data_IF_544443959833
#
_entry.id   IF_544443959833
#
_cell.length_a   1.000
_cell.length_b   1.000
_cell.length_c   1.000
_cell.angle_alpha   90.00
_cell.angle_beta   90.00
_cell.angle_gamma   90.00
#
_symmetry.space_group_name_H-M   'P 1'
#
loop_
_entity.id
_entity.type
_entity.pdbx_description
1 polymer ?
#
# COMPACT_ATOMS: atom_id res chain seq x y z
N UNK A 1 -18.94 -3.30 -10.78
CA UNK A 1 -18.51 -2.62 -9.93
C UNK A 1 -16.76 -3.76 -9.28
N UNK A 2 -15.58 -3.72 -10.19
CA UNK A 2 -14.34 -3.99 -9.79
C UNK A 2 -14.41 -3.62 -8.07
N UNK A 3 -14.18 -4.20 -6.97
CA UNK A 3 -13.75 -3.53 -6.11
C UNK A 3 -12.16 -3.91 -5.91
N UNK A 4 -11.39 -2.61 -6.09
CA UNK A 4 -10.26 -2.47 -5.88
C UNK A 4 -9.86 -2.85 -4.67
N UNK A 5 -9.87 -3.48 -4.28
CA UNK A 5 -8.93 -4.07 -2.54
C UNK A 5 -7.30 -3.63 -2.93
N UNK A 6 -7.20 -2.17 -1.80
CA UNK A 6 -6.34 -1.86 -1.65
C UNK A 6 -5.31 -3.14 -1.21
N UNK A 7 -3.69 -3.06 -1.54
CA UNK A 7 -2.87 -4.08 -0.96
C UNK A 7 -2.68 -3.94 0.27
N UNK A 8 -2.32 -4.93 1.29
CA UNK A 8 -2.03 -4.36 2.81
C UNK A 8 -0.49 -3.88 2.63
N UNK A 9 0.51 -3.96 1.72
CA UNK A 9 1.67 -3.27 1.59
C UNK A 9 1.33 -1.37 1.60
N UNK A 10 0.05 -1.25 0.28
CA UNK A 10 0.19 -0.14 0.11
C UNK A 10 -0.29 0.98 1.47
N UNK A 11 -0.84 0.22 2.36
CA UNK A 11 -1.97 0.79 3.37
C UNK A 11 -0.27 0.46 4.50
N UNK A 12 0.73 0.02 4.86
CA UNK A 12 1.56 -0.21 5.14
C UNK A 12 2.74 1.06 4.91
N UNK A 13 2.87 1.00 3.66
CA UNK A 13 3.69 2.42 3.21
C UNK A 13 2.89 3.78 3.64
N UNK A 14 1.47 3.69 2.79
CA UNK A 14 0.61 5.19 2.65
C UNK A 14 0.45 5.75 4.34
N UNK A 15 -0.05 4.75 5.02
CA UNK A 15 -0.31 5.17 6.78
C UNK A 15 0.79 5.85 7.29
N UNK A 16 1.81 5.73 7.20
CA UNK A 16 2.83 6.57 7.92
C UNK A 16 3.47 7.41 7.61
N UNK A 17 3.32 7.90 5.84
CA UNK A 17 3.44 8.82 5.05
C UNK A 17 2.53 9.61 5.33
N UNK A 18 1.10 9.64 5.70
CA UNK A 18 0.03 10.34 6.74
C UNK A 18 -0.12 10.52 7.38
N UNK A 19 0.77 9.96 8.58
CA UNK A 19 0.94 10.18 9.80
C UNK A 19 2.22 11.37 10.29
N UNK A 20 3.23 11.33 9.29
CA UNK A 20 4.50 11.94 9.09
C UNK A 20 4.06 13.40 9.02
N UNK A 21 2.90 13.47 7.51
CA UNK A 21 2.07 14.75 6.99
C UNK A 21 1.83 15.47 8.37
N UNK A 22 1.00 14.48 8.76
CA UNK A 22 0.44 14.88 9.99
C UNK A 22 0.93 15.45 11.09
N UNK A 23 1.97 14.96 11.67
CA UNK A 23 3.14 15.72 12.53
C UNK A 23 3.53 16.88 12.30
N UNK A 24 4.30 16.60 10.75
CA UNK A 24 4.84 18.19 10.13
C UNK A 24 4.19 19.14 10.22
N UNK A 25 2.67 18.85 10.06
CA UNK A 25 2.16 20.27 9.82
C UNK A 25 1.50 20.56 11.23
N UNK A 26 1.67 19.42 12.41
CA UNK A 26 1.26 19.97 13.78
C UNK A 26 2.80 21.10 13.98
N UNK A 27 3.48 20.24 14.22
CA UNK A 27 4.98 20.71 14.65
C UNK A 27 5.51 22.40 13.99
N UNK A 28 5.34 22.58 12.63
CA UNK A 28 5.12 23.54 11.58
C UNK A 28 3.98 24.99 12.69
N UNK A 29 2.93 24.39 12.80
CA UNK A 29 1.82 25.35 13.43
C UNK A 29 2.88 26.02 15.28
N UNK A 30 2.98 25.40 15.60
CA UNK A 30 3.74 25.37 16.61
C UNK A 30 4.71 26.29 16.31
N UNK A 31 5.40 26.18 15.70
CA UNK A 31 6.95 26.93 15.11
C UNK A 31 6.60 28.59 14.47
N UNK A 32 5.36 28.18 13.89
CA UNK A 32 4.72 29.96 13.31
C UNK A 32 4.18 30.57 14.22
N UNK A 33 3.35 30.09 15.19
CA UNK A 33 2.56 30.45 16.33
C UNK A 33 3.39 29.90 17.29
N UNK A 34 4.01 30.43 18.15
CA UNK A 34 4.94 29.95 19.34
C UNK A 34 3.63 30.06 20.48
N UNK A 35 4.10 28.89 21.25
CA UNK A 35 3.24 29.90 22.33
C UNK A 35 3.89 30.95 23.29
N UNK A 36 2.68 31.40 24.09
CA UNK A 36 3.61 32.72 24.98
C UNK A 36 4.46 32.46 26.16
N UNK A 37 5.52 32.86 26.12
CA UNK A 37 6.07 32.54 27.54
C UNK A 37 7.76 32.76 27.22
N UNK A 38 8.97 32.56 28.35
CA UNK A 38 10.12 33.11 28.07
C UNK A 38 10.67 31.78 27.98
N UNK A 39 10.16 30.65 27.85
CA UNK A 39 10.65 29.22 27.68
C UNK A 39 9.58 28.72 26.65
N UNK A 40 9.95 28.32 25.46
CA UNK A 40 8.39 28.08 24.64
C UNK A 40 8.16 26.63 24.73
N UNK A 41 9.61 25.81 25.46
CA UNK A 41 9.14 24.16 24.97
C UNK A 41 8.64 23.95 26.70
N UNK A 42 8.96 24.60 28.05
CA UNK A 42 8.12 23.90 28.81
C UNK A 42 6.34 24.69 28.34
N UNK A 43 6.07 25.59 27.95
CA UNK A 43 4.69 26.15 27.43
C UNK A 43 4.50 24.77 26.85
N UNK A 44 4.77 24.18 25.74
CA UNK A 44 4.43 23.46 24.75
C UNK A 44 4.07 22.04 26.17
N UNK A 45 5.28 21.70 26.73
CA UNK A 45 5.13 20.40 27.50
C UNK A 45 3.81 20.89 28.38
N UNK A 46 3.66 21.80 29.05
CA UNK A 46 2.73 22.28 29.70
C UNK A 46 1.12 22.29 29.51
N UNK A 47 1.35 22.66 27.88
CA UNK A 47 -0.59 21.93 26.96
C UNK A 47 -0.31 20.64 26.10
N UNK A 48 0.51 19.70 26.45
CA UNK A 48 0.42 18.07 26.19
C UNK A 48 1.34 17.97 25.12
N UNK A 49 2.18 18.75 24.29
CA UNK A 49 3.33 18.72 23.35
C UNK A 49 4.59 18.48 23.10
N UNK A 50 4.88 17.90 24.67
CA UNK A 50 6.15 18.07 25.16
C UNK A 50 6.40 16.16 24.24
N UNK A 51 5.94 15.84 23.43
CA UNK A 51 6.38 14.62 22.71
C UNK A 51 7.11 15.55 21.42
N UNK A 52 7.09 16.68 21.08
CA UNK A 52 7.28 17.10 19.96
C UNK A 52 9.13 17.60 19.87
N UNK A 53 9.20 17.25 20.93
CA UNK A 53 11.15 16.63 21.07
C UNK A 53 11.36 15.98 20.51
N UNK A 54 10.70 14.70 20.28
CA UNK A 54 11.15 13.32 20.26
C UNK A 54 10.69 13.48 18.70
N UNK A 55 10.67 14.33 18.19
CA UNK A 55 9.93 14.07 16.20
C UNK A 55 10.81 13.95 15.50
N UNK A 56 12.39 13.97 15.97
CA UNK A 56 13.42 13.06 14.40
C UNK A 56 12.60 11.62 14.81
N UNK A 57 12.71 10.87 15.86
CA UNK A 57 12.71 9.85 16.59
C UNK A 57 11.23 9.16 15.62
N UNK A 58 10.00 9.91 16.10
CA UNK A 58 8.63 9.55 15.08
C UNK A 58 8.88 9.51 13.89
N UNK A 59 9.90 10.27 13.53
CA UNK A 59 9.82 10.65 11.92
C UNK A 59 10.92 9.43 11.07
N UNK A 60 11.37 9.11 11.63
CA UNK A 60 12.88 7.75 12.02
C UNK A 60 11.67 6.72 11.98
N UNK A 61 11.07 6.77 13.10
CA UNK A 61 9.86 5.08 13.08
C UNK A 61 9.19 4.80 11.90
N UNK A 62 8.12 6.05 11.54
CA UNK A 62 7.52 6.05 10.66
C UNK A 62 8.02 6.01 9.13
N UNK A 63 9.17 6.64 8.83
CA UNK A 63 9.96 6.15 7.72
C UNK A 63 10.34 4.72 7.47
N UNK A 64 10.99 4.19 8.68
CA UNK A 64 11.33 2.64 8.71
C UNK A 64 10.09 1.96 8.52
N UNK A 65 8.80 2.33 8.90
CA UNK A 65 7.42 1.39 8.60
C UNK A 65 6.99 1.69 6.89
N UNK A 66 7.40 3.02 6.71
CA UNK A 66 6.87 3.13 5.29
C UNK A 66 7.75 2.37 4.37
N UNK A 67 9.06 2.24 4.51
CA UNK A 67 10.28 1.28 3.90
C UNK A 67 9.98 -0.16 3.64
N UNK A 68 9.76 -0.69 4.95
CA UNK A 68 8.52 -1.94 4.82
C UNK A 68 7.86 -2.29 4.38
N UNK A 69 7.14 -1.03 4.06
CA UNK A 69 5.58 -1.13 3.39
C UNK A 69 5.89 -1.52 2.22
N UNK A 70 7.02 -0.37 1.70
CA UNK A 70 7.34 -0.55 0.53
C UNK A 70 8.13 -1.72 0.23
N UNK A 71 8.95 -2.23 0.34
CA UNK A 71 9.69 -4.05 0.30
C UNK A 71 8.49 -4.59 0.42
N UNK A 72 7.66 -5.13 1.01
CA UNK A 72 6.60 -5.58 1.00
C UNK A 72 6.19 -4.80 -0.47
N UNK A 73 5.52 -4.00 -0.50
CA UNK A 73 4.42 -4.56 -2.07
C UNK A 73 5.86 -4.91 -3.23
N UNK A 74 7.31 -4.44 -3.37
CA UNK A 74 8.19 -4.92 -4.10
C UNK A 74 7.92 -6.45 -4.08
N UNK A 75 8.04 -6.97 -2.87
CA UNK A 75 7.60 -8.98 -2.80
C UNK A 75 6.39 -8.93 -3.73
N UNK A 76 5.36 -8.41 -3.39
CA UNK A 76 4.24 -9.18 -3.97
C UNK A 76 3.79 -9.26 -5.36
N UNK A 77 4.96 -8.52 -6.32
CA UNK A 77 5.26 -8.19 -7.57
C UNK A 77 3.69 -8.27 -8.10
N UNK A 78 3.02 -7.72 -7.91
CA UNK A 78 1.45 -7.16 -8.18
C UNK A 78 1.52 -6.03 -9.09
N UNK A 79 1.62 -5.69 -9.76
CA UNK A 79 1.31 -4.46 -10.51
C UNK A 79 -0.46 -4.18 -10.20
N UNK A 80 -1.00 -4.34 -8.92
CA UNK A 80 -2.16 -3.44 -9.45
C UNK A 80 -2.39 -2.41 -9.20
N UNK A 81 -3.64 -1.42 -9.99
CA UNK A 81 -3.70 -0.32 -10.01
C UNK A 81 -4.96 0.61 -8.22
N UNK A 82 -3.80 -0.31 -7.39
CA UNK A 82 -4.48 -0.07 -5.92
C UNK A 82 -3.68 1.43 -5.22
N UNK A 83 -4.73 2.45 -5.48
CA UNK A 83 -4.33 3.77 -4.81
C UNK A 83 -4.97 3.84 -3.51
N UNK A 84 -4.17 4.08 -2.80
CA UNK A 84 -5.33 5.09 -1.99
C UNK A 84 -5.91 5.88 -1.68
N UNK A 85 -7.37 6.14 -0.93
CA UNK A 85 -7.79 7.16 -1.77
C UNK A 85 -7.54 8.49 -1.40
N UNK A 86 -7.61 9.39 -2.32
CA UNK A 86 -7.00 10.45 -2.11
C UNK A 86 -7.81 11.29 -0.79
N UNK A 87 -8.73 11.00 -0.21
CA UNK A 87 -9.62 11.79 0.61
C UNK A 87 -9.11 11.71 1.89
N UNK A 88 -8.48 10.80 2.16
CA UNK A 88 -8.18 10.04 3.26
C UNK A 88 -7.46 10.88 3.30
N UNK A 89 -5.80 11.30 2.85
CA UNK A 89 -5.13 12.17 3.20
C UNK A 89 -5.22 13.54 3.37
N UNK A 90 -6.66 14.27 3.17
CA UNK A 90 -7.10 15.55 3.34
C UNK A 90 -7.82 15.57 5.02
N UNK A 91 -8.54 14.59 4.65
CA UNK A 91 -9.53 14.18 5.73
C UNK A 91 -9.21 13.61 6.94
N UNK A 92 -8.58 13.08 7.04
CA UNK A 92 -7.85 12.29 8.14
C UNK A 92 -7.39 13.49 9.04
N UNK A 93 -6.39 14.04 8.45
CA UNK A 93 -5.08 14.69 9.28
C UNK A 93 -5.88 15.85 9.82
N UNK A 94 -7.30 16.49 9.03
CA UNK A 94 -8.02 17.61 9.57
C UNK A 94 -8.81 16.79 10.66
N UNK A 95 -9.24 15.85 10.59
CA UNK A 95 -9.73 15.54 11.89
C UNK A 95 -8.98 15.05 12.94
N UNK A 96 -7.64 14.77 12.76
CA UNK A 96 -7.29 13.99 13.74
C UNK A 96 -6.50 15.13 14.97
N UNK A 97 -6.35 16.22 14.29
CA UNK A 97 -5.30 17.46 14.52
C UNK A 97 -6.80 18.08 15.33
N UNK A 98 -7.62 18.00 14.78
CA UNK A 98 -8.84 19.12 15.57
C UNK A 98 -9.33 17.95 16.84
N UNK A 99 -8.88 16.83 16.85
CA UNK A 99 -9.39 16.16 17.94
C UNK A 99 -8.33 15.84 19.35
N UNK A 100 -7.22 15.79 18.29
CA UNK A 100 -5.91 16.00 19.13
C UNK A 100 -5.90 16.95 20.10
N UNK A 101 -5.95 18.20 19.13
CA UNK A 101 -5.67 19.53 19.78
C UNK A 101 -6.53 20.35 21.29
N UNK A 102 -7.93 19.88 21.06
CA UNK A 102 -9.43 19.48 21.78
C UNK A 102 -8.48 18.85 22.97
N UNK A 103 -8.24 17.60 22.85
CA UNK A 103 -7.86 16.54 24.00
C UNK A 103 -6.80 16.75 24.76
N UNK A 104 -6.00 17.24 24.08
CA UNK A 104 -4.46 17.24 25.02
C UNK A 104 -4.25 18.90 25.80
N UNK A 105 -5.48 19.90 25.38
CA UNK A 105 -5.89 20.66 26.31
C UNK A 105 -7.00 20.68 27.13
N UNK A 106 -7.42 19.87 26.77
CA UNK A 106 -8.48 19.36 28.36
C UNK A 106 -7.62 18.29 29.07
N UNK A 107 -7.02 17.11 28.49
CA UNK A 107 -6.33 16.20 29.64
C UNK A 107 -5.57 17.20 30.28
N UNK A 108 -4.33 18.20 29.72
CA UNK A 108 -3.93 18.94 30.52
C UNK A 108 -4.62 20.60 31.48
N UNK A 109 -5.97 20.23 31.42
CA UNK A 109 -6.35 21.27 32.22
C UNK A 109 -6.08 22.68 31.95
N UNK A 110 -5.83 22.86 30.70
CA UNK A 110 -5.89 24.34 30.01
C UNK A 110 -7.39 25.03 30.34
N UNK A 111 -7.09 26.44 30.79
CA UNK A 111 -8.54 26.61 30.98
C UNK A 111 -9.12 27.51 29.31
N UNK A 112 -10.39 27.23 29.60
CA UNK A 112 -11.02 27.59 28.04
C UNK A 112 -10.54 26.48 26.76
N UNK A 113 -9.81 25.25 27.05
CA UNK A 113 -9.86 24.37 26.51
C UNK A 113 -11.48 24.36 25.13
N UNK A 114 -12.29 24.30 25.48
CA UNK A 114 -13.29 23.91 24.49
C UNK A 114 -13.53 25.60 23.59
N UNK A 115 -12.97 26.64 23.95
CA UNK A 115 -12.67 27.66 23.24
C UNK A 115 -11.36 27.54 21.68
N UNK A 116 -10.72 26.20 21.83
CA UNK A 116 -9.16 25.91 21.22
C UNK A 116 -9.35 26.49 19.82
N UNK A 117 -10.85 26.30 19.26
CA UNK A 117 -11.25 26.09 17.43
C UNK A 117 -10.99 27.60 17.33
N UNK A 118 -10.85 28.82 18.32
CA UNK A 118 -10.68 29.94 18.28
C UNK A 118 -8.73 30.41 18.27
N UNK A 119 -8.19 29.96 18.66
CA UNK A 119 -6.80 29.75 18.88
C UNK A 119 -5.72 30.38 17.24
N UNK A 120 -5.41 31.19 17.49
CA UNK A 120 -3.90 31.14 16.27
C UNK A 120 -4.04 29.98 16.28
N UNK A 121 -2.82 29.29 16.98
CA UNK A 121 -2.37 27.92 16.17
C UNK A 121 -3.28 26.87 15.76
N UNK A 122 -4.52 26.65 16.86
CA UNK A 122 -5.35 25.73 16.04
C UNK A 122 -6.05 26.00 14.58
N UNK A 123 -6.05 27.15 14.17
CA UNK A 123 -6.47 27.86 12.88
C UNK A 123 -5.39 27.70 11.89
N UNK A 124 -3.77 28.20 12.13
CA UNK A 124 -2.57 27.52 11.49
C UNK A 124 -2.80 26.21 11.35
N UNK A 125 -2.48 25.30 12.05
CA UNK A 125 -2.32 24.09 12.27
C UNK A 125 -3.54 23.51 11.16
N UNK A 126 -4.64 23.26 10.91
CA UNK A 126 -6.09 23.08 10.34
C UNK A 126 -5.77 23.39 8.93
N UNK A 127 -4.95 24.93 8.80
CA UNK A 127 -4.46 25.11 7.17
C UNK A 127 -3.78 24.74 7.04
N UNK A 128 -2.35 24.10 7.68
CA UNK A 128 -1.33 23.55 6.91
C UNK A 128 -1.54 22.15 7.13
N UNK A 129 -2.54 21.32 7.13
CA UNK A 129 -3.10 20.05 7.50
C UNK A 129 -3.56 19.53 5.56
N UNK A 130 -3.60 20.68 5.36
CA UNK A 130 -4.29 20.39 3.62
C UNK A 130 -3.09 20.41 2.58
N UNK A 131 -2.03 21.89 2.89
CA UNK A 131 -0.59 21.22 1.65
C UNK A 131 -0.05 20.17 2.20
N UNK A 132 0.26 19.70 3.76
CA UNK A 132 0.86 18.26 4.28
C UNK A 132 0.43 17.21 3.70
N UNK A 133 -1.10 17.02 3.97
CA UNK A 133 -1.67 15.92 3.74
C UNK A 133 -1.69 15.86 2.24
N UNK A 134 -1.50 16.85 0.98
CA UNK A 134 -1.44 16.83 -0.31
C UNK A 134 -0.21 16.33 -0.45
N UNK A 135 0.68 16.49 -0.07
CA UNK A 135 2.36 16.54 0.15
C UNK A 135 2.46 14.85 0.24
N UNK A 136 1.83 14.74 1.41
CA UNK A 136 1.95 12.66 2.02
C UNK A 136 1.48 12.21 0.79
N UNK A 137 0.49 12.47 0.12
CA UNK A 137 -0.38 11.74 -0.76
C UNK A 137 0.29 12.03 -1.93
N UNK A 138 1.13 12.75 -2.76
CA UNK A 138 1.76 12.50 -3.67
C UNK A 138 3.46 11.89 -3.34
N UNK A 139 4.10 11.83 -2.37
CA UNK A 139 4.64 11.43 -2.12
C UNK A 139 4.39 9.47 -1.79
N UNK A 140 3.24 9.06 -1.22
CA UNK A 140 2.64 7.78 -1.24
C UNK A 140 2.43 7.27 -2.79
N UNK A 141 1.72 8.03 -3.65
CA UNK A 141 1.91 7.77 -5.02
C UNK A 141 3.18 7.27 -5.85
N UNK A 142 3.82 8.33 -5.39
CA UNK A 142 4.94 8.64 -6.02
C UNK A 142 6.38 7.24 -5.61
N UNK A 143 6.00 7.13 -4.48
CA UNK A 143 6.98 6.07 -4.28
C UNK A 143 5.96 4.27 -4.38
N UNK A 144 5.02 4.24 -4.21
CA UNK A 144 4.33 3.17 -4.25
C UNK A 144 4.47 2.94 -6.05
N UNK A 145 4.26 4.07 -7.07
CA UNK A 145 4.37 3.92 -8.50
C UNK A 145 6.18 3.25 -8.37
N UNK A 146 7.21 3.99 -7.96
CA UNK A 146 8.30 3.65 -7.90
C UNK A 146 8.76 1.83 -7.66
N UNK A 147 8.06 1.60 -6.29
CA UNK A 147 7.88 0.04 -5.91
C UNK A 147 7.48 -0.74 -7.06
N UNK A 148 6.59 -0.45 -7.88
CA UNK A 148 5.93 -1.32 -8.86
C UNK A 148 6.86 -1.03 -9.88
N UNK A 149 7.49 -0.01 -10.22
CA UNK A 149 8.53 -0.20 -11.39
C UNK A 149 9.84 -0.81 -11.01
N UNK A 150 10.28 -1.01 -10.14
CA UNK A 150 11.29 -1.89 -9.50
C UNK A 150 10.96 -3.87 -9.50
N UNK A 151 9.68 -3.73 -9.01
CA UNK A 151 9.41 -4.81 -8.92
C UNK A 151 9.18 -5.59 -10.64
N UNK A 152 8.48 -4.78 -11.10
CA UNK A 152 8.45 -5.12 -12.60
C UNK A 152 9.80 -5.95 -13.18
N UNK A 153 10.64 -4.61 -12.79
CA UNK A 153 11.91 -4.81 -13.38
C UNK A 153 13.15 -6.05 -13.13
N UNK A 154 12.27 -6.46 -12.35
CA UNK A 154 13.51 -7.86 -11.26
C UNK A 154 12.49 -8.90 -11.88
N UNK A 155 10.94 -8.99 -12.68
CA UNK A 155 10.83 -9.88 -13.53
C UNK A 155 11.70 -10.52 -14.32
N UNK A 156 12.78 -11.07 -14.27
CA UNK A 156 13.50 -11.63 -15.45
C UNK A 156 12.59 -12.56 -16.70
N UNK A 157 12.79 -12.24 -17.86
CA UNK A 157 12.17 -12.37 -18.88
C UNK A 157 12.02 -13.96 -18.57
N UNK A 158 10.63 -14.57 -17.96
CA UNK A 158 10.57 -15.92 -18.23
C UNK A 158 11.34 -16.68 -19.65
N UNK A 159 12.07 -17.65 -19.66
CA UNK A 159 12.66 -17.92 -20.97
C UNK A 159 11.65 -18.68 -22.01
N UNK A 160 10.86 -18.00 -22.45
CA UNK A 160 9.91 -18.85 -23.45
C UNK A 160 10.33 -20.08 -23.43
N UNK A 161 9.56 -20.85 -22.77
CA UNK A 161 9.61 -22.56 -23.58
C UNK A 161 9.60 -22.37 -24.96
N UNK A 162 10.29 -22.98 -25.58
CA UNK A 162 9.84 -22.98 -27.10
C UNK A 162 8.98 -24.23 -27.10
N UNK A 163 7.59 -23.89 -27.63
CA UNK A 163 6.69 -24.40 -27.68
C UNK A 163 7.14 -25.31 -28.44
N UNK A 164 7.85 -26.68 -28.17
CA UNK A 164 8.09 -27.80 -29.44
C UNK A 164 6.40 -28.17 -29.50
N UNK A 165 6.66 -27.93 -30.81
CA UNK A 165 4.93 -27.95 -31.46
C UNK A 165 5.57 -29.64 -32.58
N UNK A 166 5.30 -30.64 -30.99
CA UNK A 166 5.17 -31.98 -31.96
C UNK A 166 4.38 -32.00 -33.34
N UNK A 167 5.06 -31.23 -34.15
CA UNK A 167 4.54 -31.88 -36.05
C UNK A 167 4.61 -33.43 -35.57
N UNK A 168 3.18 -34.05 -34.99
CA UNK A 168 3.03 -35.13 -35.88
C UNK A 168 2.56 -35.11 -37.00
N UNK A 169 3.99 -35.47 -37.84
CA UNK A 169 3.91 -35.48 -38.88
C UNK A 169 2.95 -37.18 -39.65
N UNK A 170 1.81 -36.97 -39.80
CA UNK A 170 1.01 -38.20 -40.09
C UNK A 170 2.01 -38.81 -40.90
N UNK A 171 2.79 -40.29 -40.45
CA UNK A 171 3.50 -40.74 -41.31
C UNK A 171 2.44 -41.50 -42.00
N UNK A 172 2.47 -41.66 -43.39
CA UNK A 172 1.38 -42.02 -44.73
C UNK A 172 2.05 -43.32 -44.41
N UNK A 173 1.28 -44.00 -43.60
CA UNK A 173 1.54 -45.93 -43.84
C UNK A 173 0.69 -46.28 -45.55
N UNK A 174 2.13 -46.16 -45.89
CA UNK A 174 1.57 -47.49 -47.39
C UNK A 174 0.79 -48.59 -46.67
N UNK A 175 -0.55 -48.25 -47.54
CA UNK A 175 -1.56 -49.80 -47.30
C UNK A 175 -0.09 -50.89 -48.00
N UNK A 176 0.42 -51.92 -47.13
CA UNK A 176 1.09 -52.97 -47.27
C UNK A 176 -0.15 -53.87 -48.55
N UNK A 177 0.29 -54.20 -49.90
CA UNK A 177 -0.67 -54.70 -50.67
C UNK A 177 -1.26 -56.50 -49.92
N UNK A 178 -2.51 -55.95 -49.33
CA UNK A 178 -3.14 -57.25 -48.98
C UNK A 178 -3.24 -58.58 -49.70
N UNK A 179 -1.81 -59.32 -50.16
CA UNK A 179 -1.98 -60.26 -50.95
C UNK A 179 -1.97 -61.00 -50.47
N UNK A 180 -2.57 -62.23 -50.68
CA UNK A 180 -2.69 -63.49 -50.34
C UNK A 180 -2.08 -64.10 -48.71
N UNK A 181 -3.13 -64.38 -48.23
CA UNK A 181 -2.96 -65.77 -46.98
C UNK A 181 -4.39 -65.39 -46.13
N UNK A 182 -5.13 -65.34 -47.28
CA UNK A 182 -6.87 -66.11 -47.17
C UNK A 182 -6.50 -67.75 -47.14
N UNK A 183 -6.16 -68.32 -46.16
CA UNK A 183 -6.42 -69.73 -45.31
C UNK A 183 -7.91 -69.69 -45.12
N UNK A 184 -8.70 -70.40 -45.69
CA UNK A 184 -10.11 -70.79 -44.74
C UNK A 184 -9.81 -71.75 -43.80
N UNK A 185 -9.69 -71.35 -42.57
CA UNK A 185 -10.17 -71.75 -41.45
C UNK A 185 -11.49 -72.79 -41.06
N UNK A 186 -11.65 -74.04 -41.91
CA UNK A 186 -12.66 -74.67 -41.75
C UNK A 186 -13.42 -74.64 -40.18
N UNK A 187 -13.98 -74.51 -39.94
CA UNK A 187 -15.15 -74.31 -39.09
C UNK A 187 -14.83 -75.77 -37.85
N UNK A 188 -14.86 -75.20 -36.71
CA UNK A 188 -15.55 -76.38 -35.47
C UNK A 188 -16.51 -75.59 -34.78
N UNK A 189 -17.73 -76.18 -35.12
CA UNK A 189 -18.54 -75.93 -34.14
C UNK A 189 -19.02 -76.18 -33.31
N UNK A 190 -19.04 -75.73 -32.01
CA UNK A 190 -19.51 -75.95 -30.29
C UNK A 190 -20.37 -77.04 -30.22
N UNK A 191 -19.60 -77.88 -29.15
CA UNK A 191 -20.91 -78.59 -28.79
C UNK A 191 -22.71 -77.80 -28.10
N UNK A 192 -23.32 -78.84 -28.95
CA UNK A 192 -24.25 -78.65 -27.76
C UNK A 192 -24.35 -79.23 -26.14
N UNK A 193 -25.09 -78.38 -25.24
CA UNK A 193 -24.64 -78.88 -24.23
C UNK A 193 -26.46 -78.83 -23.66
N UNK A 194 -26.25 -80.15 -23.65
CA UNK A 194 -28.47 -80.80 -23.47
C UNK A 194 -28.33 -80.58 -21.22
#
# INVERSE_FOLDING_TARGET
MVETRCSRAAWLAGLPLLAAGWILAHQLAYQLVPPDGDDPAAALAATGHGYLEHLPFMLGGLAALAAVGLLARMAEGRSGRHTLPAWLFGTVPLLAFAVQEHLERILHGVPGAWATAGHPVFLVGILLQLPFGLAAALAARALLKAADVVARGRELPRPRRPAIRLVLVPRAVDPAPVSALARPCAGRAPPALR
#
